data_IF_505288335561
#
_entry.id   IF_505288335561
#
_cell.length_a   1.000
_cell.length_b   1.000
_cell.length_c   1.000
_cell.angle_alpha   90.00
_cell.angle_beta   90.00
_cell.angle_gamma   90.00
#
_symmetry.space_group_name_H-M   'P 1'
#
loop_
_entity.id
_entity.type
_entity.pdbx_description
1 polymer ?
#
# COMPACT_ATOMS: atom_id res chain seq x y z
N UNK A 1 20.82 6.69 -9.79
CA UNK A 1 21.09 5.20 -10.19
C UNK A 1 21.12 4.59 -8.81
N UNK A 2 20.52 3.52 -8.77
CA UNK A 2 19.07 2.65 -9.10
C UNK A 2 18.14 2.53 -7.89
N UNK A 3 16.98 3.26 -8.07
CA UNK A 3 15.72 3.06 -7.04
C UNK A 3 14.85 2.72 -7.89
N UNK A 4 14.21 1.80 -7.42
CA UNK A 4 12.91 0.56 -8.16
C UNK A 4 12.10 1.74 -8.20
N UNK A 5 11.17 1.40 -9.68
CA UNK A 5 10.37 1.95 -9.88
C UNK A 5 8.84 1.47 -9.57
N UNK A 6 8.96 0.64 -9.11
CA UNK A 6 7.69 -0.37 -8.88
C UNK A 6 6.85 -0.31 -7.61
N UNK A 7 8.18 0.71 -6.04
CA UNK A 7 7.48 0.39 -5.36
C UNK A 7 7.16 2.20 -4.51
N UNK A 8 7.91 3.12 -5.30
CA UNK A 8 7.50 4.43 -5.02
C UNK A 8 6.21 4.80 -5.49
N UNK A 9 5.88 4.50 -5.89
CA UNK A 9 4.23 4.93 -6.72
C UNK A 9 3.16 4.55 -4.94
N UNK A 10 3.70 3.95 -4.35
CA UNK A 10 2.35 3.59 -3.68
C UNK A 10 2.51 4.36 -2.09
N UNK A 11 3.66 4.77 -1.85
CA UNK A 11 3.44 5.13 -0.15
C UNK A 11 4.30 6.64 0.36
N UNK A 12 5.00 7.40 -1.34
CA UNK A 12 5.37 8.70 -1.10
C UNK A 12 4.82 9.18 -2.17
N UNK A 13 3.82 10.50 -1.93
CA UNK A 13 3.38 11.54 -2.35
C UNK A 13 2.97 11.63 -3.73
N UNK A 14 1.51 11.55 -3.52
CA UNK A 14 0.73 12.09 -4.26
C UNK A 14 -0.33 13.43 -3.16
N UNK A 15 0.80 14.75 -2.95
CA UNK A 15 0.04 15.66 -3.22
C UNK A 15 -1.25 15.61 -3.92
N UNK A 16 -2.65 15.88 -3.65
CA UNK A 16 -3.91 16.02 -4.59
C UNK A 16 -3.38 17.24 -4.83
N UNK A 17 -3.03 17.43 -5.95
CA UNK A 17 -3.33 18.53 -6.72
C UNK A 17 -4.10 18.64 -7.66
N UNK A 18 -4.84 19.57 -7.08
CA UNK A 18 -6.24 20.27 -7.50
C UNK A 18 -5.85 20.82 -9.33
N UNK A 19 -5.94 20.03 -10.26
CA UNK A 19 -5.47 20.79 -11.27
C UNK A 19 -6.62 21.95 -11.76
N UNK A 20 -5.46 22.95 -11.57
CA UNK A 20 -6.69 24.48 -11.70
C UNK A 20 -5.56 25.15 -12.54
N UNK A 21 -6.58 25.01 -14.35
CA UNK A 21 -6.49 25.41 -15.04
C UNK A 21 -6.63 27.14 -15.41
N UNK A 22 -5.28 27.92 -15.09
CA UNK A 22 -5.54 29.41 -15.68
C UNK A 22 -6.71 29.78 -16.63
N UNK A 23 -7.86 30.21 -16.23
CA UNK A 23 -8.36 31.48 -17.27
C UNK A 23 -9.18 32.47 -16.66
N UNK A 24 -8.73 33.94 -17.27
CA UNK A 24 -9.43 35.29 -17.05
C UNK A 24 -9.91 35.52 -15.92
N UNK A 25 -9.55 36.64 -15.61
CA UNK A 25 -9.92 37.71 -14.84
C UNK A 25 -11.34 38.02 -14.30
N UNK A 26 -12.10 37.49 -13.45
CA UNK A 26 -13.32 37.95 -13.36
C UNK A 26 -13.55 38.05 -11.83
N UNK A 27 -13.50 38.90 -10.78
CA UNK A 27 -13.97 38.85 -9.70
C UNK A 27 -15.72 38.12 -9.24
N UNK A 28 -15.87 36.88 -9.13
CA UNK A 28 -17.46 36.50 -8.80
C UNK A 28 -17.24 36.45 -6.97
N UNK A 29 -17.56 37.46 -6.89
CA UNK A 29 -18.38 37.16 -5.00
C UNK A 29 -19.43 35.92 -5.28
N UNK A 30 -19.36 34.71 -4.91
CA UNK A 30 -20.30 34.14 -4.66
C UNK A 30 -20.15 33.04 -2.97
N UNK A 31 -21.10 34.19 -2.39
CA UNK A 31 -20.88 33.54 -0.76
C UNK A 31 -21.81 32.08 -1.11
N UNK A 32 -21.22 30.95 -0.84
CA UNK A 32 -21.10 29.49 -0.64
C UNK A 32 -22.35 29.15 0.80
N UNK A 33 -24.11 29.54 0.51
CA UNK A 33 -24.44 28.94 1.55
C UNK A 33 -24.50 27.73 1.66
N UNK A 34 -24.48 26.53 2.61
CA UNK A 34 -24.36 25.16 2.76
C UNK A 34 -25.25 24.71 3.32
N UNK A 35 -26.70 24.08 2.74
CA UNK A 35 -27.85 23.63 3.46
C UNK A 35 -27.06 22.36 4.03
N UNK A 36 -27.35 22.38 5.61
CA UNK A 36 -27.56 21.85 6.29
C UNK A 36 -28.51 20.90 6.16
N UNK A 37 -28.70 19.67 5.67
CA UNK A 37 -28.93 18.14 5.78
C UNK A 37 -27.94 17.49 6.52
N UNK A 38 -28.64 17.44 7.62
CA UNK A 38 -28.43 15.89 8.22
C UNK A 38 -28.93 14.86 7.72
N UNK A 39 -27.50 14.23 7.08
CA UNK A 39 -28.17 12.91 6.29
C UNK A 39 -27.55 11.83 7.18
N UNK A 40 -28.65 11.13 8.08
CA UNK A 40 -28.53 10.01 8.69
C UNK A 40 -27.88 9.14 8.10
N UNK A 41 -26.64 9.12 8.03
CA UNK A 41 -25.41 7.68 7.66
C UNK A 41 -25.71 6.59 8.33
N UNK A 42 -26.83 5.64 7.97
CA UNK A 42 -26.91 4.41 8.12
C UNK A 42 -25.07 3.68 7.89
N UNK A 43 -24.42 3.19 8.69
CA UNK A 43 -23.39 3.01 8.52
C UNK A 43 -23.70 1.48 8.22
N UNK A 44 -23.82 0.73 6.84
CA UNK A 44 -24.01 -0.09 5.96
C UNK A 44 -22.90 -1.11 6.41
N UNK A 45 -22.33 -2.01 7.48
CA UNK A 45 -21.84 -2.83 7.74
C UNK A 45 -21.52 -3.67 6.64
N UNK A 46 -20.66 -3.68 5.67
CA UNK A 46 -20.08 -3.84 4.69
C UNK A 46 -19.48 -5.15 5.10
N UNK A 47 -19.58 -6.22 4.90
CA UNK A 47 -18.70 -7.42 5.78
C UNK A 47 -17.60 -7.45 4.52
N UNK A 48 -16.13 -6.83 4.92
CA UNK A 48 -14.68 -6.94 4.15
C UNK A 48 -14.39 -8.20 3.93
N UNK A 49 -15.31 -9.30 3.69
CA UNK A 49 -15.32 -10.25 3.27
C UNK A 49 -15.50 -10.75 1.68
N UNK A 50 -14.77 -10.72 1.05
CA UNK A 50 -15.24 -11.25 -0.63
C UNK A 50 -16.02 -12.60 -0.13
N UNK A 51 -17.35 -12.69 -1.39
CA UNK A 51 -17.52 -14.14 -1.10
C UNK A 51 -16.59 -15.02 -1.43
N UNK A 52 -17.03 -16.29 -0.59
CA UNK A 52 -16.08 -17.30 -0.84
C UNK A 52 -15.93 -18.44 -2.35
N UNK A 53 -16.88 -17.87 -2.92
CA UNK A 53 -16.98 -18.40 -4.31
C UNK A 53 -16.45 -17.50 -6.04
N UNK A 54 -15.49 -17.00 -5.64
CA UNK A 54 -14.71 -16.64 -7.09
C UNK A 54 -13.41 -17.42 -7.73
N UNK A 55 -13.16 -17.80 -8.47
CA UNK A 55 -12.09 -18.40 -9.60
C UNK A 55 -11.18 -17.54 -9.48
N UNK A 56 -11.19 -16.32 -8.86
CA UNK A 56 -9.89 -15.29 -9.05
C UNK A 56 -9.79 -15.11 -7.47
N UNK A 57 -8.14 -14.80 -7.46
CA UNK A 57 -7.69 -14.41 -6.45
C UNK A 57 -8.40 -12.91 -6.26
N UNK A 58 -8.53 -12.48 -4.99
CA UNK A 58 -9.34 -11.06 -4.41
C UNK A 58 -7.99 -10.13 -3.93
N UNK A 59 -7.98 -8.77 -4.49
CA UNK A 59 -6.92 -8.03 -3.94
C UNK A 59 -8.41 -6.80 -2.95
N UNK A 60 -7.84 -6.96 -1.78
CA UNK A 60 -8.14 -6.01 -0.81
C UNK A 60 -7.82 -4.17 -1.13
N UNK A 61 -8.82 -3.44 -0.15
CA UNK A 61 -8.13 -2.03 -0.08
C UNK A 61 -6.49 -1.89 0.15
N UNK A 62 -6.33 -0.77 0.30
CA UNK A 62 -4.79 -0.52 0.88
C UNK A 62 -4.82 -0.48 2.72
N UNK A 63 -3.78 -1.56 2.89
CA UNK A 63 -3.99 -1.53 4.63
C UNK A 63 -3.61 -0.32 5.13
N UNK A 64 -4.27 0.24 6.33
CA UNK A 64 -4.40 1.57 6.87
C UNK A 64 -2.46 1.82 7.84
N UNK A 65 -2.21 0.64 7.92
CA UNK A 65 -0.96 1.19 8.42
C UNK A 65 0.55 0.72 7.47
N UNK A 66 0.47 -0.62 6.84
CA UNK A 66 1.51 -0.78 5.58
C UNK A 66 1.51 -0.17 5.00
N UNK A 67 0.58 0.38 4.06
CA UNK A 67 -0.16 0.66 2.93
C UNK A 67 -0.13 -0.02 1.72
N UNK A 68 0.34 -1.50 2.10
CA UNK A 68 0.31 -2.85 0.96
C UNK A 68 -1.22 -3.21 1.21
N UNK A 69 -1.36 -3.93 -0.16
CA UNK A 69 -2.95 -4.37 -0.47
C UNK A 69 -2.72 -5.89 -0.04
N UNK A 70 -3.71 -6.42 0.80
CA UNK A 70 -3.75 -7.31 0.87
C UNK A 70 -4.11 -8.64 -0.19
N UNK A 71 -3.96 -9.63 -0.27
CA UNK A 71 -4.28 -10.64 -1.52
C UNK A 71 -4.87 -11.92 -0.81
N UNK A 72 -6.24 -12.02 -1.00
CA UNK A 72 -6.54 -13.37 -0.77
C UNK A 72 -6.97 -14.10 -1.88
N UNK A 73 -6.11 -15.11 -1.69
CA UNK A 73 -5.86 -16.13 -2.53
C UNK A 73 -7.23 -17.44 -2.82
N UNK A 74 -7.79 -17.74 -4.18
CA UNK A 74 -8.72 -18.54 -4.38
C UNK A 74 -7.50 -20.32 -4.32
N UNK A 75 -9.14 -20.70 -3.64
CA UNK A 75 -8.85 -22.08 -3.29
C UNK A 75 -9.67 -23.15 -3.97
N UNK A 76 -8.99 -23.70 -4.86
CA UNK A 76 -9.94 -24.59 -5.89
C UNK A 76 -10.04 -25.75 -5.24
N UNK A 77 -11.35 -26.34 -5.26
CA UNK A 77 -12.11 -27.59 -5.09
C UNK A 77 -11.20 -28.58 -5.09
N UNK A 78 -10.46 -28.72 -6.25
CA UNK A 78 -9.54 -29.79 -6.25
C UNK A 78 -8.03 -29.54 -6.33
N UNK A 79 -7.94 -28.60 -4.92
CA UNK A 79 -6.34 -28.45 -5.05
C UNK A 79 -5.50 -29.33 -4.63
N UNK A 80 -4.29 -29.55 -5.49
CA UNK A 80 -3.08 -30.79 -5.16
C UNK A 80 -2.34 -30.05 -3.94
N UNK A 81 -1.74 -31.08 -3.52
CA UNK A 81 -0.46 -30.28 -2.41
C UNK A 81 0.45 -29.80 -2.65
N UNK A 82 0.80 -29.67 -4.06
CA UNK A 82 1.80 -28.68 -4.80
C UNK A 82 1.51 -27.17 -4.72
N UNK A 83 0.17 -27.41 -5.33
CA UNK A 83 -0.91 -26.06 -5.47
C UNK A 83 -1.32 -25.32 -4.00
N UNK A 84 -1.52 -26.29 -3.18
CA UNK A 84 -1.76 -25.61 -1.59
C UNK A 84 -0.31 -25.18 -1.05
N UNK A 85 1.06 -25.52 -1.25
CA UNK A 85 2.03 -25.47 -0.66
C UNK A 85 2.43 -24.18 -1.33
N UNK A 86 2.57 -23.97 -3.02
CA UNK A 86 2.74 -22.85 -3.33
C UNK A 86 1.88 -21.53 -3.13
N UNK A 87 0.57 -21.92 -2.68
CA UNK A 87 -0.54 -20.42 -2.21
C UNK A 87 0.09 -20.06 -0.98
N UNK A 88 0.28 -21.32 -0.16
CA UNK A 88 0.96 -20.87 1.43
C UNK A 88 1.78 -20.29 1.57
N UNK A 89 2.82 -20.49 0.92
CA UNK A 89 4.25 -20.01 0.44
C UNK A 89 4.34 -18.40 0.23
N UNK A 90 3.05 -17.87 -0.97
CA UNK A 90 2.83 -17.23 -1.50
C UNK A 90 2.41 -15.88 -0.16
N UNK A 91 1.47 -16.44 -0.11
CA UNK A 91 0.73 -15.86 1.51
C UNK A 91 2.03 -15.54 2.66
N UNK A 92 2.42 -16.28 2.92
CA UNK A 92 3.89 -16.44 3.99
C UNK A 92 4.55 -15.08 3.62
N UNK A 93 4.95 -14.68 2.03
CA UNK A 93 6.19 -14.22 1.56
C UNK A 93 5.17 -12.80 1.31
N UNK A 94 3.86 -12.61 1.22
CA UNK A 94 2.91 -11.29 1.10
C UNK A 94 2.74 -11.07 2.55
N UNK A 95 2.63 -11.78 3.47
CA UNK A 95 2.45 -11.98 4.78
C UNK A 95 3.68 -10.73 6.27
N UNK A 96 4.71 -11.27 5.48
CA UNK A 96 6.53 -10.88 5.61
C UNK A 96 6.23 -9.61 5.16
N UNK A 97 6.43 -9.52 3.89
CA UNK A 97 6.27 -7.82 3.35
C UNK A 97 5.56 -7.12 4.03
N UNK A 98 4.36 -7.51 4.18
CA UNK A 98 2.83 -6.39 5.11
C UNK A 98 3.50 -6.16 6.56
N UNK A 99 3.95 -7.41 7.55
CA UNK A 99 4.60 -6.94 8.74
C UNK A 99 5.81 -5.84 8.40
N UNK A 100 6.86 -6.13 7.52
CA UNK A 100 8.01 -5.39 7.59
C UNK A 100 7.36 -3.40 7.67
N UNK A 101 6.33 -3.87 6.26
CA UNK A 101 5.72 -2.02 6.12
C UNK A 101 5.17 -1.29 7.47
N UNK A 102 4.67 -2.47 7.69
CA UNK A 102 3.33 -1.69 9.13
C UNK A 102 4.34 -1.15 9.68
N UNK A 103 5.47 -1.87 10.38
CA UNK A 103 6.26 -2.12 11.07
C UNK A 103 7.60 -0.50 10.55
N UNK A 104 7.82 -0.41 9.42
CA UNK A 104 8.64 0.55 9.42
C UNK A 104 7.57 1.79 8.99
N UNK A 105 6.58 1.92 8.80
CA UNK A 105 5.55 2.87 8.30
C UNK A 105 5.36 3.51 9.97
N UNK A 106 4.70 2.62 10.91
CA UNK A 106 4.61 3.04 12.63
C UNK A 106 6.03 3.86 13.23
N UNK A 107 7.59 3.25 12.74
CA UNK A 107 8.56 4.39 12.94
C UNK A 107 8.57 5.42 12.41
N UNK A 108 8.68 5.56 10.89
CA UNK A 108 8.45 6.74 10.53
C UNK A 108 7.37 7.74 11.02
N UNK A 109 6.41 7.24 10.86
CA UNK A 109 5.33 7.90 11.50
C UNK A 109 5.39 9.06 12.99
N UNK A 110 5.88 8.06 13.87
CA UNK A 110 6.30 8.28 14.99
C UNK A 110 7.18 9.37 15.01
N UNK A 111 8.02 9.10 14.36
CA UNK A 111 9.81 9.57 14.14
C UNK A 111 9.21 10.92 13.69
N UNK A 112 8.21 11.17 12.77
CA UNK A 112 8.46 12.40 11.95
C UNK A 112 7.06 13.11 12.57
N UNK A 113 6.25 12.37 13.83
CA UNK A 113 5.62 13.68 14.60
C UNK A 113 6.06 14.02 15.40
N UNK A 114 7.33 13.25 16.10
CA UNK A 114 7.88 13.96 17.44
C UNK A 114 9.13 14.82 16.61
N UNK A 115 9.29 14.59 15.36
CA UNK A 115 10.15 15.60 14.63
C UNK A 115 9.04 17.22 14.41
N UNK A 116 8.08 17.06 14.23
CA UNK A 116 7.44 18.01 13.79
C UNK A 116 7.37 18.85 15.09
N UNK A 117 6.67 17.80 16.26
CA UNK A 117 6.59 18.98 17.56
C UNK A 117 7.79 19.19 18.28
N UNK A 118 8.88 18.82 17.83
CA UNK A 118 9.86 19.78 18.60
C UNK A 118 10.31 20.96 17.49
N UNK A 119 9.89 20.93 16.14
CA UNK A 119 9.94 21.94 15.22
C UNK A 119 9.33 22.86 14.77
N UNK A 120 7.87 22.69 15.09
CA UNK A 120 7.03 23.73 14.54
C UNK A 120 7.21 25.09 15.20
N UNK A 121 6.65 25.53 14.22
CA UNK A 121 6.75 27.53 15.22
C UNK A 121 5.04 28.07 14.59
N UNK A 122 4.89 28.96 15.86
CA UNK A 122 4.00 29.59 16.09
C UNK A 122 3.57 30.63 15.23
N UNK A 123 3.05 30.84 13.61
CA UNK A 123 2.84 31.52 12.48
C UNK A 123 2.27 32.95 13.45
N UNK A 124 2.37 33.85 13.06
CA UNK A 124 1.74 35.42 13.50
C UNK A 124 0.01 35.26 13.85
N UNK A 125 -0.23 34.16 13.16
CA UNK A 125 -2.26 33.98 13.20
C UNK A 125 -2.08 33.05 14.08
N UNK A 126 -1.24 32.08 15.18
CA UNK A 126 -1.28 31.54 15.97
C UNK A 126 -1.23 30.07 15.49
N UNK A 127 -0.99 29.82 14.44
CA UNK A 127 -1.14 28.39 13.52
C UNK A 127 0.31 27.57 13.84
N UNK A 128 0.36 26.80 14.19
CA UNK A 128 1.46 25.85 14.11
C UNK A 128 1.86 24.83 12.30
N UNK A 129 2.67 25.66 12.23
CA UNK A 129 3.60 24.68 10.82
C UNK A 129 5.11 24.71 11.25
N UNK A 130 5.61 23.62 10.02
CA UNK A 130 6.39 23.56 9.80
C UNK A 130 6.79 23.64 8.18
N UNK A 131 8.25 24.32 7.91
CA UNK A 131 8.90 24.78 6.97
C UNK A 131 8.89 23.45 6.32
N UNK A 132 9.33 23.77 4.65
CA UNK A 132 9.33 22.24 3.68
C UNK A 132 10.95 21.62 3.71
N UNK A 133 11.16 22.98 4.29
CA UNK A 133 13.10 22.85 4.53
C UNK A 133 13.68 21.96 5.95
N UNK A 134 13.02 22.34 6.92
CA UNK A 134 13.14 21.68 8.20
C UNK A 134 12.38 20.18 7.80
N UNK A 135 11.46 19.70 7.51
CA UNK A 135 10.67 18.50 6.88
C UNK A 135 12.23 17.61 5.65
N UNK A 136 12.21 18.76 5.12
CA UNK A 136 13.05 17.64 4.19
C UNK A 136 14.49 17.04 4.84
N UNK A 137 15.23 17.93 5.83
CA UNK A 137 16.45 17.34 6.47
C UNK A 137 15.47 16.14 7.30
N UNK A 138 14.86 16.13 8.27
CA UNK A 138 14.17 14.84 8.09
C UNK A 138 14.13 13.86 7.65
N UNK A 139 12.90 13.96 6.49
CA UNK A 139 13.48 12.95 5.51
C UNK A 139 15.04 12.59 4.58
N UNK A 140 15.99 13.00 4.87
CA UNK A 140 16.97 13.12 4.61
C UNK A 140 17.79 12.17 5.34
N UNK A 141 17.25 12.06 6.56
CA UNK A 141 18.05 11.86 7.58
C UNK A 141 17.68 10.57 7.82
N UNK A 142 16.00 10.54 8.20
CA UNK A 142 15.12 9.35 8.45
C UNK A 142 15.66 7.68 7.50
N UNK A 143 15.99 8.44 5.88
CA UNK A 143 16.31 7.49 4.96
C UNK A 143 17.71 7.00 5.07
N UNK A 144 18.95 8.35 5.31
CA UNK A 144 19.84 7.85 5.78
C UNK A 144 20.18 6.75 6.93
N UNK A 145 19.60 6.96 7.80
CA UNK A 145 19.74 5.98 8.81
C UNK A 145 18.89 4.80 8.84
N UNK A 146 18.08 4.67 8.07
CA UNK A 146 17.37 3.15 7.50
C UNK A 146 17.67 2.42 6.26
N UNK A 147 18.60 3.26 5.29
CA UNK A 147 19.32 2.44 4.66
C UNK A 147 19.74 1.29 4.48
N UNK A 148 20.40 0.87 5.41
CA UNK A 148 20.81 -0.48 5.51
C UNK A 148 19.69 -1.59 5.57
N UNK A 149 18.87 -2.05 6.46
CA UNK A 149 17.17 -1.62 6.44
C UNK A 149 16.77 -2.09 5.34
N UNK A 150 16.80 -1.44 4.61
CA UNK A 150 15.90 -1.25 3.16
C UNK A 150 16.93 -2.34 2.16
N UNK A 151 18.61 -2.06 2.12
CA UNK A 151 18.84 -3.00 1.40
C UNK A 151 18.80 -4.81 1.50
N UNK A 152 18.91 -4.22 3.15
CA UNK A 152 18.21 -5.92 3.40
C UNK A 152 16.66 -6.65 3.00
N UNK A 153 16.13 -5.77 3.57
CA UNK A 153 14.47 -6.40 2.60
C UNK A 153 14.64 -6.08 1.47
N UNK A 154 15.39 -5.34 0.71
CA UNK A 154 15.23 -5.49 -0.64
C UNK A 154 15.82 -7.06 -1.17
N UNK A 155 16.41 -7.32 -0.67
CA UNK A 155 17.71 -8.48 -0.93
C UNK A 155 16.64 -9.56 -0.59
N UNK A 156 15.80 -9.94 0.53
CA UNK A 156 15.26 -11.12 1.15
C UNK A 156 13.51 -10.78 0.15
N UNK A 157 13.40 -9.87 -0.05
CA UNK A 157 12.27 -9.87 -0.84
C UNK A 157 12.37 -10.43 -2.28
N UNK A 158 13.84 -10.20 -3.35
CA UNK A 158 14.48 -10.49 -3.79
C UNK A 158 14.49 -12.41 -4.26
N UNK A 159 15.10 -12.27 -3.24
CA UNK A 159 15.26 -13.89 -2.98
C UNK A 159 14.04 -14.60 -2.43
N UNK A 160 12.84 -14.22 -1.59
CA UNK A 160 11.71 -14.93 -1.84
C UNK A 160 10.78 -15.01 -2.94
N UNK A 161 11.15 -13.93 -3.97
CA UNK A 161 10.08 -13.96 -4.91
C UNK A 161 10.67 -14.68 -5.96
N UNK A 162 12.08 -14.63 -6.50
CA UNK A 162 12.64 -15.83 -6.93
C UNK A 162 12.39 -17.16 -6.58
N UNK A 163 12.60 -17.04 -5.58
CA UNK A 163 12.09 -18.58 -4.79
C UNK A 163 10.66 -18.93 -5.42
N UNK A 164 9.80 -18.54 -5.94
CA UNK A 164 8.37 -18.40 -6.07
C UNK A 164 8.23 -19.42 -7.40
N UNK A 165 9.37 -19.30 -8.34
CA UNK A 165 9.29 -19.23 -9.79
C UNK A 165 9.17 -20.61 -9.97
N UNK A 166 10.18 -21.33 -9.50
CA UNK A 166 9.81 -22.84 -9.49
C UNK A 166 8.81 -23.88 -8.66
N UNK A 167 8.52 -23.55 -7.99
CA UNK A 167 6.89 -23.71 -7.86
C UNK A 167 5.89 -23.11 -8.27
N UNK A 168 5.90 -21.78 -9.11
CA UNK A 168 5.01 -21.41 -9.98
C UNK A 168 5.00 -21.96 -11.08
N UNK A 169 5.78 -22.70 -11.57
CA UNK A 169 6.54 -23.35 -12.91
C UNK A 169 5.66 -24.96 -12.85
N UNK A 170 6.02 -25.16 -11.44
CA UNK A 170 5.15 -26.62 -11.48
C UNK A 170 4.06 -26.56 -11.47
N UNK A 171 2.95 -25.97 -11.12
CA UNK A 171 1.83 -25.42 -10.60
C UNK A 171 1.09 -25.26 -12.25
N UNK A 172 1.66 -24.44 -12.81
CA UNK A 172 1.37 -24.19 -14.40
C UNK A 172 1.34 -25.53 -15.14
N UNK A 173 2.10 -25.97 -15.07
CA UNK A 173 2.56 -27.41 -15.51
C UNK A 173 1.26 -28.71 -15.12
N UNK A 174 0.91 -28.38 -13.96
CA UNK A 174 0.15 -29.67 -13.52
C UNK A 174 -1.46 -29.00 -13.94
N UNK A 175 -1.61 -27.72 -13.76
CA UNK A 175 -2.92 -26.88 -14.00
C UNK A 175 -3.22 -27.00 -15.37
N UNK A 176 -2.01 -27.06 -16.09
CA UNK A 176 -2.07 -27.56 -17.85
C UNK A 176 -2.38 -28.89 -18.21
N UNK A 177 -2.03 -29.78 -17.68
CA UNK A 177 -2.30 -31.14 -17.64
C UNK A 177 -3.35 -31.59 -17.61
N UNK A 178 -3.99 -30.78 -16.28
CA UNK A 178 -5.51 -30.90 -15.58
C UNK A 178 -7.08 -30.33 -16.88
N UNK A 179 -5.99 -29.45 -17.36
CA UNK A 179 -6.96 -28.91 -18.46
C UNK A 179 -7.19 -30.07 -19.75
N UNK A 180 -6.03 -30.29 -19.91
CA UNK A 180 -6.04 -31.44 -20.88
C UNK A 180 -6.76 -32.52 -21.16
N UNK A 181 -6.57 -32.88 -20.06
CA UNK A 181 -7.35 -34.32 -19.75
C UNK A 181 -9.24 -33.88 -19.59
N UNK A 182 -9.35 -32.80 -19.41
CA UNK A 182 -10.67 -32.54 -19.51
C UNK A 182 -11.12 -32.39 -20.61
N UNK A 183 -10.38 -32.27 -21.76
CA UNK A 183 -10.68 -31.61 -23.23
C UNK A 183 -10.24 -32.74 -24.33
N UNK A 184 -9.72 -33.45 -23.27
CA UNK A 184 -9.42 -34.90 -24.35
C UNK A 184 -10.67 -35.96 -23.76
#
# INVERSE_FOLDING_TARGET
MFSNPVLLEVVILTPRLAGCSRTSTRKLHCSFQRPTAKKDSKKLKIQQQPPVSGKFDLIGPPDPISNVRPIQFHVPLKETATEKSFRLRHSEILQWNQNFWAHHNSSFFKEKENYILEHQEIDSDGKTSISAEKLSVFYKRFLDENRISHLNYNREWYKQNISLLWPALKVTFIRLTRKFDRNS
#
